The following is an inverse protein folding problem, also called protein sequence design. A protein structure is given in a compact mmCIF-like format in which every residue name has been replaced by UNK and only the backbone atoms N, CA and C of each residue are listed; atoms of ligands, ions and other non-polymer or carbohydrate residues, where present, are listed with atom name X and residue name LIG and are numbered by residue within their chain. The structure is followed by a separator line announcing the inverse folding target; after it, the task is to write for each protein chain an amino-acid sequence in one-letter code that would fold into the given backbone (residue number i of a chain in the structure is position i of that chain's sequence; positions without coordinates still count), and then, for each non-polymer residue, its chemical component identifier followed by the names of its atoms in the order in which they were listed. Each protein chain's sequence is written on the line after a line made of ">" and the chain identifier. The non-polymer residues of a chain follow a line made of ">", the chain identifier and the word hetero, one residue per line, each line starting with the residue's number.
data_IF_035720457034
#
_entry.id   IF_035720457034
#
_cell.length_a   1.000
_cell.length_b   1.000
_cell.length_c   1.000
_cell.angle_alpha   90.00
_cell.angle_beta   90.00
_cell.angle_gamma   90.00
#
_symmetry.space_group_name_H-M   'P 1'
#
loop_
_entity.id
_entity.type
_entity.pdbx_description
1 polymer ?
#
# COMPACT_ATOMS: atom_id res chain seq x y z
N UNK A 1 -14.10 -47.36 -31.50
CA UNK A 1 -13.62 -46.57 -30.47
C UNK A 1 -14.79 -45.47 -29.34
N UNK A 2 -15.40 -44.70 -30.45
CA UNK A 2 -16.25 -43.79 -29.70
C UNK A 2 -17.27 -44.77 -29.25
N UNK A 3 -17.66 -45.55 -29.00
CA UNK A 3 -18.60 -46.18 -27.86
C UNK A 3 -18.25 -46.72 -26.90
N UNK A 4 -16.99 -46.52 -26.79
CA UNK A 4 -16.16 -46.87 -25.75
C UNK A 4 -16.27 -45.54 -24.83
N UNK A 5 -15.45 -44.40 -25.41
CA UNK A 5 -15.50 -43.04 -24.73
C UNK A 5 -17.36 -42.41 -24.39
N UNK A 6 -18.16 -43.14 -25.17
CA UNK A 6 -19.09 -42.49 -25.01
C UNK A 6 -19.72 -43.18 -23.37
N UNK A 7 -19.58 -44.61 -23.42
CA UNK A 7 -19.89 -45.55 -22.28
C UNK A 7 -18.77 -44.59 -20.90
N UNK A 8 -17.67 -44.33 -21.51
CA UNK A 8 -17.08 -43.77 -20.26
C UNK A 8 -17.85 -42.48 -19.76
N UNK A 9 -17.94 -41.57 -20.24
CA UNK A 9 -18.72 -40.13 -20.02
C UNK A 9 -19.77 -40.62 -19.42
N UNK A 10 -20.43 -41.53 -19.74
CA UNK A 10 -22.20 -41.79 -19.61
C UNK A 10 -21.78 -42.10 -17.72
N UNK A 11 -20.68 -42.97 -17.56
CA UNK A 11 -20.45 -43.56 -16.65
C UNK A 11 -19.97 -42.58 -15.38
N UNK A 12 -19.49 -41.47 -15.97
CA UNK A 12 -18.96 -40.73 -15.15
C UNK A 12 -19.87 -39.19 -14.68
N UNK A 13 -21.25 -38.85 -15.59
CA UNK A 13 -22.44 -38.52 -15.48
C UNK A 13 -22.97 -38.72 -14.81
N UNK A 14 -23.56 -40.52 -14.21
CA UNK A 14 -23.88 -40.78 -13.36
C UNK A 14 -23.28 -40.49 -12.59
N UNK A 15 -22.60 -41.08 -12.17
CA UNK A 15 -21.80 -40.81 -10.65
C UNK A 15 -21.34 -39.39 -10.25
N UNK A 16 -21.26 -38.86 -11.07
CA UNK A 16 -20.96 -37.27 -10.68
C UNK A 16 -22.70 -36.63 -10.30
N UNK A 17 -24.03 -37.01 -10.76
CA UNK A 17 -25.08 -36.83 -10.69
C UNK A 17 -25.43 -37.65 -8.93
N UNK A 18 -25.35 -38.48 -8.67
CA UNK A 18 -25.39 -38.97 -7.44
C UNK A 18 -24.68 -38.28 -6.05
N UNK A 19 -23.41 -38.06 -6.79
CA UNK A 19 -22.59 -37.59 -5.84
C UNK A 19 -22.85 -36.17 -5.43
N UNK A 20 -23.52 -35.20 -6.24
CA UNK A 20 -24.45 -33.93 -6.44
C UNK A 20 -25.68 -33.77 -5.73
N UNK A 21 -26.07 -34.92 -5.45
CA UNK A 21 -27.50 -35.47 -5.18
C UNK A 21 -27.09 -35.97 -3.57
N UNK A 22 -25.70 -36.65 -3.33
CA UNK A 22 -26.01 -37.08 -1.88
C UNK A 22 -24.99 -35.58 -0.90
N UNK A 23 -24.39 -35.06 -2.01
CA UNK A 23 -23.02 -34.03 -0.81
C UNK A 23 -23.82 -32.63 -1.34
N UNK A 24 -24.84 -32.01 -0.44
CA UNK A 24 -25.51 -30.73 -1.00
C UNK A 24 -24.00 -29.66 -0.66
N UNK A 25 -23.08 -29.98 0.21
CA UNK A 25 -21.86 -29.09 -0.10
C UNK A 25 -21.03 -28.51 -1.05
N UNK A 26 -21.02 -29.74 -2.61
CA UNK A 26 -20.96 -29.71 -3.69
C UNK A 26 -21.81 -28.75 -4.64
N UNK A 27 -22.81 -28.63 -4.05
CA UNK A 27 -23.99 -27.67 -4.85
C UNK A 27 -24.10 -26.43 -4.94
N UNK A 28 -22.84 -25.73 -3.73
CA UNK A 28 -22.49 -24.46 -3.67
C UNK A 28 -21.45 -24.66 -4.60
N UNK A 29 -22.06 -23.47 -6.18
CA UNK A 29 -21.29 -23.04 -6.85
C UNK A 29 -21.03 -21.81 -5.93
N UNK A 30 -19.66 -21.76 -5.87
CA UNK A 30 -18.96 -20.58 -5.44
C UNK A 30 -18.39 -19.99 -7.02
N UNK A 31 -18.55 -18.69 -7.71
CA UNK A 31 -18.88 -18.46 -8.74
C UNK A 31 -16.91 -18.31 -8.44
N UNK A 32 -16.46 -18.87 -9.08
CA UNK A 32 -14.53 -19.07 -9.40
C UNK A 32 -14.39 -17.33 -9.75
N UNK A 33 -14.16 -17.27 -8.70
CA UNK A 33 -14.09 -15.50 -8.78
C UNK A 33 -12.43 -15.34 -9.42
N UNK A 34 -12.58 -15.61 -10.89
CA UNK A 34 -11.81 -15.63 -11.62
C UNK A 34 -11.75 -13.91 -11.43
N UNK A 35 -9.98 -13.39 -10.56
CA UNK A 35 -9.68 -11.97 -10.62
C UNK A 35 -10.07 -11.52 -11.82
N UNK A 36 -11.15 -10.44 -12.08
CA UNK A 36 -11.07 -9.79 -12.68
C UNK A 36 -9.84 -8.76 -12.89
N UNK A 37 -8.94 -9.36 -13.62
CA UNK A 37 -7.38 -8.11 -13.57
C UNK A 37 -8.52 -6.89 -14.89
N UNK A 38 -9.07 -6.13 -14.17
CA UNK A 38 -9.45 -4.98 -14.51
C UNK A 38 -8.14 -3.92 -14.87
N UNK A 39 -7.67 -4.07 -16.39
CA UNK A 39 -6.12 -3.47 -16.01
C UNK A 39 -6.73 -1.85 -16.15
N UNK A 40 -7.59 -1.53 -16.19
CA UNK A 40 -8.53 0.02 -16.38
C UNK A 40 -8.14 0.81 -14.90
N UNK A 41 -8.39 0.28 -13.89
CA UNK A 41 -8.05 0.78 -12.80
C UNK A 41 -6.82 0.42 -11.62
N UNK A 42 -5.99 -0.19 -12.14
CA UNK A 42 -4.36 -0.19 -12.09
C UNK A 42 -3.92 0.95 -10.94
N UNK A 43 -5.07 1.28 -9.98
CA UNK A 43 -3.96 2.44 -9.53
C UNK A 43 -2.47 2.05 -8.82
N UNK A 44 -1.25 3.17 -9.81
CA UNK A 44 0.16 2.30 -9.52
C UNK A 44 0.27 2.42 -7.73
N UNK A 45 1.47 1.48 -7.51
CA UNK A 45 2.13 0.95 -6.08
C UNK A 45 2.37 2.51 -5.70
N UNK A 46 1.71 3.32 -4.84
CA UNK A 46 1.84 4.31 -4.34
C UNK A 46 2.03 4.69 -3.27
N UNK A 47 2.89 5.11 -2.74
CA UNK A 47 3.18 5.54 -1.31
C UNK A 47 2.60 7.14 -0.69
N UNK A 48 2.00 7.56 -1.65
CA UNK A 48 1.23 9.03 -1.55
C UNK A 48 0.41 9.07 0.38
N UNK A 49 -0.30 7.65 0.11
CA UNK A 49 -0.88 7.87 1.83
C UNK A 49 0.13 8.19 2.75
N UNK A 50 0.98 7.35 2.82
CA UNK A 50 2.02 7.91 4.16
C UNK A 50 2.80 9.61 3.68
N UNK A 51 2.63 10.11 2.59
CA UNK A 51 3.33 11.21 2.28
C UNK A 51 2.56 12.69 2.82
N UNK A 52 0.71 12.05 2.60
CA UNK A 52 -0.06 13.50 2.88
C UNK A 52 -0.44 13.34 4.29
N UNK A 53 -0.26 12.14 4.87
CA UNK A 53 -0.11 11.90 6.70
C UNK A 53 1.37 12.64 6.76
N UNK A 54 2.02 12.26 6.55
CA UNK A 54 3.78 12.50 7.54
C UNK A 54 4.38 13.55 7.10
N UNK A 55 4.20 14.04 5.70
CA UNK A 55 4.89 15.25 5.21
C UNK A 55 4.19 17.00 5.39
N UNK A 56 3.13 17.14 6.07
CA UNK A 56 3.17 18.10 6.80
C UNK A 56 3.31 18.54 8.22
N UNK A 57 3.94 17.42 8.80
CA UNK A 57 4.66 17.89 10.35
C UNK A 57 6.06 17.83 9.85
N UNK A 58 6.63 17.89 8.69
CA UNK A 58 8.09 17.90 8.70
C UNK A 58 8.46 19.74 7.80
N UNK A 59 9.16 20.23 9.01
CA UNK A 59 9.67 21.56 8.80
C UNK A 59 10.99 21.55 8.13
N UNK A 60 11.08 23.06 7.66
CA UNK A 60 12.92 23.41 7.50
C UNK A 60 13.46 24.08 8.18
N UNK A 61 14.41 23.69 8.76
CA UNK A 61 15.16 24.21 10.12
C UNK A 61 16.56 25.12 9.56
N UNK A 62 16.57 26.86 10.10
CA UNK A 62 17.71 27.70 9.56
C UNK A 62 18.41 27.35 11.14
N UNK A 63 19.40 27.36 10.89
CA UNK A 63 20.38 27.71 12.05
C UNK A 63 21.32 28.86 11.10
N UNK A 64 20.99 29.93 12.28
CA UNK A 64 21.42 31.68 11.69
C UNK A 64 22.80 31.76 12.73
N UNK A 65 23.39 32.33 12.89
CA UNK A 65 24.77 33.44 13.72
C UNK A 65 24.54 34.55 13.16
N UNK A 66 24.95 35.37 14.52
CA UNK A 66 25.26 36.81 14.44
C UNK A 66 26.97 36.66 13.62
N UNK A 67 27.19 37.52 12.89
CA UNK A 67 28.52 37.55 12.08
C UNK A 67 29.03 38.80 12.72
N UNK A 68 29.75 39.28 13.74
CA UNK A 68 30.29 40.46 14.15
C UNK A 68 31.15 41.36 13.15
N UNK A 69 31.06 41.06 11.97
CA UNK A 69 32.71 41.60 11.25
C UNK A 69 31.57 42.40 10.41
N UNK A 70 30.41 42.35 10.18
CA UNK A 70 29.69 42.83 8.82
C UNK A 70 28.09 42.88 9.49
N UNK A 71 27.79 44.36 9.74
CA UNK A 71 26.45 44.91 9.72
C UNK A 71 25.62 44.12 10.46
N UNK A 72 25.50 43.28 11.33
CA UNK A 72 24.41 42.67 12.09
C UNK A 72 23.93 42.13 11.00
N UNK A 73 24.48 41.06 10.57
CA UNK A 73 23.65 39.97 9.00
C UNK A 73 23.13 39.09 9.68
N UNK A 74 22.23 38.40 9.69
CA UNK A 74 21.89 37.15 10.20
C UNK A 74 22.26 35.96 9.12
N UNK A 75 23.55 35.46 8.89
CA UNK A 75 23.98 34.44 7.88
C UNK A 75 23.74 33.03 8.77
N UNK A 76 23.23 32.44 7.40
CA UNK A 76 22.68 31.40 7.60
C UNK A 76 23.58 29.65 7.39
N UNK A 77 24.12 29.49 8.77
CA UNK A 77 25.43 28.58 8.97
C UNK A 77 24.67 26.69 8.32
N UNK A 78 23.83 26.47 8.92
CA UNK A 78 23.84 25.32 8.23
C UNK A 78 22.19 25.41 8.15
N UNK A 79 21.92 24.14 7.82
CA UNK A 79 20.15 23.48 6.96
C UNK A 79 19.94 22.88 7.44
N UNK A 80 18.31 21.97 8.02
CA UNK A 80 18.24 20.73 8.29
C UNK A 80 16.45 20.68 8.39
N UNK A 81 16.50 19.52 9.02
CA UNK A 81 14.52 19.08 9.00
C UNK A 81 14.51 19.41 10.66
N UNK A 82 13.12 19.23 10.76
CA UNK A 82 12.69 19.26 12.09
C UNK A 82 11.12 18.41 11.54
N UNK A 83 10.91 17.52 12.89
CA UNK A 83 9.40 16.95 12.68
C UNK A 83 8.86 17.57 14.21
N UNK A 84 7.46 17.90 13.76
CA UNK A 84 6.74 18.44 14.87
C UNK A 84 6.05 17.29 15.14
N UNK A 85 6.14 17.11 17.05
CA UNK A 85 6.00 15.82 17.45
C UNK A 85 4.26 16.25 18.18
N UNK A 86 3.88 17.41 18.60
CA UNK A 86 2.82 17.59 18.91
C UNK A 86 2.22 19.07 19.15
N UNK A 87 0.62 19.43 19.02
CA UNK A 87 0.25 20.43 19.16
C UNK A 87 0.68 21.49 19.64
N UNK A 88 1.07 21.72 20.97
CA UNK A 88 2.23 22.55 21.73
C UNK A 88 3.24 23.01 20.68
N UNK A 89 3.75 22.80 19.66
CA UNK A 89 4.59 23.02 18.81
C UNK A 89 6.12 22.33 19.31
N UNK A 90 6.65 21.47 19.72
CA UNK A 90 7.49 20.90 20.02
C UNK A 90 8.08 20.14 18.97
N UNK A 91 9.49 20.41 18.66
CA UNK A 91 9.89 20.16 17.71
C UNK A 91 11.39 19.20 17.38
N UNK A 92 11.50 18.08 17.34
CA UNK A 92 12.90 17.12 16.89
C UNK A 92 13.53 17.69 15.94
N UNK A 93 14.94 17.85 16.01
CA UNK A 93 16.12 18.16 14.90
C UNK A 93 17.25 17.98 15.29
N UNK A 94 17.58 17.24 14.04
CA UNK A 94 19.30 17.06 14.53
C UNK A 94 20.10 18.11 15.38
N UNK A 95 21.13 17.29 16.14
CA UNK A 95 21.81 18.60 16.87
C UNK A 95 22.85 18.96 15.91
N UNK A 96 23.17 19.85 15.44
CA UNK A 96 24.06 20.82 14.96
C UNK A 96 25.09 20.41 15.81
N UNK A 97 26.20 20.27 15.60
CA UNK A 97 27.72 20.48 15.29
C UNK A 97 28.23 21.34 14.98
N UNK A 98 28.62 22.26 15.83
CA UNK A 98 29.76 22.95 14.84
C UNK A 98 30.94 22.55 15.34
#
# INVERSE_FOLDING_TARGET
>A
MFVKLLRSVAIGLIVGAILLAVMPSLRKINPIAVPQFDSTDETPASYNFAVRRAAPAVVNVYNRSMNSTAHNQLEIRTLGSGVIMDQRGYIITKQARD
#
